data_IF_501840358300
#
_entry.id   IF_501840358300
#
_cell.length_a   1.000
_cell.length_b   1.000
_cell.length_c   1.000
_cell.angle_alpha   90.00
_cell.angle_beta   90.00
_cell.angle_gamma   90.00
#
_symmetry.space_group_name_H-M   'P 1'
#
loop_
_entity.id
_entity.type
_entity.pdbx_description
1 polymer ?
#
# COMPACT_ATOMS: atom_id res chain seq x y z
N UNK A 1 4.07 -39.84 7.51
CA UNK A 1 4.36 -38.49 6.72
C UNK A 1 3.60 -37.61 6.62
N UNK A 2 3.37 -36.52 7.52
CA UNK A 2 3.31 -34.78 7.37
C UNK A 2 2.24 -33.92 7.89
N UNK A 3 1.50 -34.83 9.03
CA UNK A 3 0.52 -33.93 9.88
C UNK A 3 1.32 -32.62 10.45
N UNK A 4 2.48 -33.37 11.13
CA UNK A 4 3.19 -31.89 11.58
C UNK A 4 3.51 -30.60 10.95
N UNK A 5 3.73 -30.46 8.98
CA UNK A 5 4.46 -29.48 8.51
C UNK A 5 3.06 -28.92 8.17
N UNK A 6 1.94 -29.33 8.33
CA UNK A 6 0.47 -28.46 7.90
C UNK A 6 0.13 -27.78 9.32
N UNK A 7 0.35 -28.49 10.18
CA UNK A 7 -0.10 -27.84 11.16
C UNK A 7 1.05 -26.51 11.62
N UNK A 8 1.73 -26.65 11.65
CA UNK A 8 2.89 -25.48 11.90
C UNK A 8 2.94 -24.28 10.59
N UNK A 9 2.25 -24.56 9.44
CA UNK A 9 2.10 -23.80 8.01
C UNK A 9 1.01 -22.71 8.88
N UNK A 10 -0.46 -23.92 8.70
CA UNK A 10 -1.33 -23.34 9.87
C UNK A 10 -1.40 -22.50 10.60
N UNK A 11 -0.85 -22.52 11.67
CA UNK A 11 -0.42 -21.77 13.02
C UNK A 11 0.74 -20.70 12.63
N UNK A 12 1.67 -20.53 11.76
CA UNK A 12 2.41 -19.49 11.28
C UNK A 12 1.74 -18.62 10.18
N UNK A 13 0.87 -18.93 9.83
CA UNK A 13 -0.20 -18.25 8.87
C UNK A 13 -1.44 -17.19 9.76
N UNK A 14 -1.42 -18.26 10.85
CA UNK A 14 -3.22 -17.30 12.08
C UNK A 14 -1.80 -16.20 12.88
N UNK A 15 -0.07 -16.15 12.95
CA UNK A 15 0.44 -15.23 13.55
C UNK A 15 0.60 -14.64 13.05
N UNK A 16 0.93 -14.49 11.25
CA UNK A 16 0.80 -13.20 10.76
C UNK A 16 -0.16 -12.55 10.40
N UNK A 17 -1.12 -13.19 10.40
CA UNK A 17 -2.29 -12.71 10.21
C UNK A 17 -2.87 -11.60 11.57
N UNK A 18 -2.62 -11.81 12.62
CA UNK A 18 -2.86 -11.30 13.96
C UNK A 18 -1.79 -10.19 13.64
N UNK A 19 -0.56 -10.48 13.63
CA UNK A 19 0.72 -9.22 13.32
C UNK A 19 -0.37 -7.85 12.29
N UNK A 20 -0.82 -8.17 11.02
CA UNK A 20 -1.40 -7.84 10.20
C UNK A 20 -2.48 -6.68 10.70
N UNK A 21 -3.28 -7.71 11.00
CA UNK A 21 -4.60 -7.01 11.79
C UNK A 21 -3.97 -5.87 12.85
N UNK A 22 -3.23 -6.27 14.06
CA UNK A 22 -2.36 -5.66 15.01
C UNK A 22 -2.25 -4.12 14.45
N UNK A 23 -1.13 -4.01 13.50
CA UNK A 23 -0.25 -3.26 12.86
C UNK A 23 -1.18 -2.37 12.13
N UNK A 24 -2.89 -2.93 11.64
CA UNK A 24 -3.52 -1.90 10.87
C UNK A 24 -4.28 -1.66 11.90
N UNK A 25 -4.53 -1.91 13.34
CA UNK A 25 -4.82 -1.71 14.21
C UNK A 25 -4.09 -0.19 14.89
N UNK A 26 -3.00 -0.61 15.18
CA UNK A 26 -1.96 0.65 15.64
C UNK A 26 -1.84 1.63 14.43
N UNK A 27 -1.85 1.65 13.15
CA UNK A 27 -2.04 2.43 12.71
C UNK A 27 -3.61 3.90 12.54
N UNK A 28 -4.60 2.87 12.24
CA UNK A 28 -5.53 3.85 13.19
C UNK A 28 -5.28 4.39 14.51
N UNK A 29 -5.02 3.89 15.13
CA UNK A 29 -4.84 4.57 16.48
C UNK A 29 -3.80 5.80 16.50
N UNK A 30 -2.56 5.70 15.29
CA UNK A 30 -1.43 6.92 15.16
C UNK A 30 -2.76 7.76 14.73
N UNK A 31 -3.19 7.69 13.76
CA UNK A 31 -3.89 8.22 12.92
C UNK A 31 -5.20 9.23 13.32
N UNK A 32 -5.53 8.51 14.25
CA UNK A 32 -6.47 9.40 15.48
C UNK A 32 -6.21 9.82 16.09
N UNK A 33 -4.96 9.79 17.33
CA UNK A 33 -4.54 10.48 17.83
C UNK A 33 -3.49 11.48 18.07
N UNK A 34 -2.73 11.80 16.95
CA UNK A 34 -2.03 12.66 16.41
C UNK A 34 -2.11 13.29 14.79
N UNK A 35 -1.58 14.65 15.37
CA UNK A 35 -1.49 15.42 13.69
C UNK A 35 -0.87 14.73 12.78
N UNK A 36 -0.44 13.47 12.74
CA UNK A 36 -0.11 12.65 11.57
C UNK A 36 -1.09 11.92 10.44
N UNK A 37 -2.03 11.97 11.43
CA UNK A 37 -3.36 11.48 10.70
C UNK A 37 -4.41 12.66 10.36
N UNK A 38 -4.45 13.65 10.98
CA UNK A 38 -4.97 14.88 11.09
C UNK A 38 -4.89 15.64 9.64
N UNK A 39 -3.47 15.72 9.47
CA UNK A 39 -3.12 16.61 8.55
C UNK A 39 -2.47 15.96 7.07
N UNK A 40 -3.36 14.32 7.25
CA UNK A 40 -3.19 13.46 6.40
C UNK A 40 -3.39 14.06 4.48
N UNK A 41 -2.63 15.39 4.44
CA UNK A 41 -2.29 15.05 2.53
C UNK A 41 -1.47 13.93 2.42
N UNK A 42 -2.12 12.84 2.44
CA UNK A 42 -1.89 11.72 1.76
C UNK A 42 -0.40 12.11 0.68
N UNK A 43 0.88 10.99 0.30
CA UNK A 43 1.36 11.43 -0.44
C UNK A 43 1.12 11.77 -2.29
N UNK A 44 -0.14 10.80 -2.61
CA UNK A 44 -1.37 11.37 -3.64
C UNK A 44 -1.41 12.50 -3.83
N UNK A 45 -1.82 13.53 -2.43
CA UNK A 45 -2.42 14.73 -2.56
C UNK A 45 -1.46 15.72 -2.94
N UNK A 46 0.04 14.96 -1.99
CA UNK A 46 0.84 15.90 -2.14
C UNK A 46 1.82 16.31 -3.33
N UNK A 47 1.66 14.67 -4.12
CA UNK A 47 1.99 14.93 -5.76
C UNK A 47 1.21 15.26 -6.51
N UNK A 48 -0.43 15.79 -6.29
CA UNK A 48 -1.19 15.58 -7.05
C UNK A 48 -1.48 17.36 -7.23
N UNK A 49 -1.20 18.37 -5.64
CA UNK A 49 -0.41 19.83 -5.44
C UNK A 49 0.92 20.05 -6.33
N UNK A 50 1.61 19.24 -5.90
CA UNK A 50 2.69 19.41 -6.94
C UNK A 50 2.98 19.47 -8.39
N UNK A 51 2.04 18.58 -9.25
CA UNK A 51 1.51 18.76 -10.51
C UNK A 51 0.62 19.40 -10.91
N UNK A 52 -0.10 20.55 -10.07
CA UNK A 52 -0.74 21.62 -10.29
C UNK A 52 0.19 22.50 -10.38
N UNK A 53 1.28 22.80 -9.80
CA UNK A 53 2.35 24.24 -10.17
C UNK A 53 3.03 23.67 -11.29
N UNK A 54 2.95 22.91 -12.23
CA UNK A 54 3.77 22.60 -13.20
C UNK A 54 2.83 22.97 -14.86
N UNK A 55 1.26 22.25 -14.35
CA UNK A 55 0.52 22.35 -15.31
C UNK A 55 -0.04 23.46 -15.52
N UNK A 56 -0.83 23.51 -17.13
CA UNK A 56 -1.15 24.85 -17.75
C UNK A 56 -3.19 24.54 -17.50
N UNK A 57 -3.04 23.26 -17.54
CA UNK A 57 -4.60 22.53 -17.11
C UNK A 57 -5.36 22.33 -16.05
N UNK A 58 -6.61 22.74 -16.32
CA UNK A 58 -7.44 22.38 -15.34
C UNK A 58 -7.29 20.60 -15.30
N UNK A 59 -7.76 19.84 -13.67
CA UNK A 59 -8.00 18.22 -13.81
C UNK A 59 -9.30 18.05 -14.95
N UNK A 60 -10.28 18.73 -15.00
CA UNK A 60 -11.69 18.02 -16.01
C UNK A 60 -11.19 17.76 -17.26
N UNK A 61 -10.25 18.58 -17.47
CA UNK A 61 -9.85 18.75 -19.36
C UNK A 61 -8.10 17.44 -19.02
N UNK A 62 -7.85 17.29 -18.26
CA UNK A 62 -6.55 16.65 -18.33
C UNK A 62 -6.80 14.70 -18.28
N UNK A 63 -6.50 14.19 -18.95
CA UNK A 63 -6.39 12.49 -18.98
C UNK A 63 -4.73 12.02 -18.27
N UNK A 64 -5.56 10.92 -17.52
CA UNK A 64 -4.98 10.28 -16.26
C UNK A 64 -4.79 9.10 -16.56
N UNK A 65 -3.02 8.25 -16.61
CA UNK A 65 -3.06 7.33 -16.46
C UNK A 65 -2.49 6.54 -16.01
N UNK A 66 -2.88 5.23 -14.81
CA UNK A 66 -2.61 5.23 -13.81
C UNK A 66 -1.51 4.04 -14.36
N UNK A 67 -0.58 3.81 -13.84
CA UNK A 67 0.26 2.08 -14.09
C UNK A 67 -0.10 1.48 -12.25
N UNK A 68 -0.67 0.23 -12.14
CA UNK A 68 -1.16 -0.47 -11.06
C UNK A 68 -2.53 -0.45 -10.80
N UNK A 69 -2.55 -1.37 -9.78
CA UNK A 69 -4.29 -1.74 -9.33
C UNK A 69 -4.19 -2.60 -8.03
N UNK A 70 -3.05 -1.57 -7.02
CA UNK A 70 -3.16 -1.82 -5.72
C UNK A 70 -3.98 -0.85 -4.54
N UNK A 71 -3.60 -0.84 -3.58
CA UNK A 71 -4.25 0.35 -2.60
C UNK A 71 -3.38 1.95 -2.97
N UNK A 72 -2.93 2.14 -3.39
CA UNK A 72 -2.54 3.20 -3.89
C UNK A 72 -2.89 3.70 -5.28
N UNK A 73 -3.06 3.11 -6.77
CA UNK A 73 -4.14 3.34 -7.65
C UNK A 73 -5.28 3.64 -7.22
N UNK A 74 -6.22 2.86 -6.07
CA UNK A 74 -7.18 3.47 -5.72
C UNK A 74 -7.02 4.64 -5.20
N UNK A 75 -6.38 5.20 -4.23
CA UNK A 75 -6.27 6.42 -3.51
C UNK A 75 -6.18 7.34 -4.28
N UNK A 76 -5.36 6.69 -5.74
CA UNK A 76 -4.91 8.19 -6.74
C UNK A 76 -6.12 8.65 -7.33
N UNK A 77 -7.34 7.55 -7.83
CA UNK A 77 -8.26 7.63 -8.51
C UNK A 77 -9.23 8.28 -7.73
N UNK A 78 -9.23 8.18 -6.54
CA UNK A 78 -10.39 9.09 -5.34
C UNK A 78 -10.00 10.18 -5.53
N UNK A 79 -8.54 10.59 -5.35
CA UNK A 79 -8.02 12.16 -5.44
C UNK A 79 -7.83 12.67 -6.28
N UNK A 80 -7.87 12.04 -7.93
CA UNK A 80 -7.68 12.70 -8.71
C UNK A 80 -9.26 13.10 -9.37
N UNK A 81 -10.54 12.62 -8.88
CA UNK A 81 -11.60 12.47 -8.87
C UNK A 81 -12.29 13.84 -8.17
N UNK A 82 -11.69 14.06 -6.56
CA UNK A 82 -11.87 15.34 -6.01
C UNK A 82 -11.43 16.69 -6.49
N UNK A 83 -10.50 16.41 -7.53
CA UNK A 83 -9.47 17.28 -8.41
C UNK A 83 -10.68 17.74 -9.89
N UNK A 84 -11.92 16.69 -10.33
CA UNK A 84 -12.91 17.07 -11.46
C UNK A 84 -11.90 15.98 -12.32
N UNK A 85 -11.22 15.60 -12.09
CA UNK A 85 -10.69 14.32 -13.59
C UNK A 85 -11.38 13.12 -13.66
N UNK A 86 -12.29 13.45 -14.91
CA UNK A 86 -13.18 11.81 -15.11
C UNK A 86 -12.82 11.43 -16.31
N UNK A 87 -11.54 11.49 -16.73
CA UNK A 87 -10.34 10.47 -17.74
C UNK A 87 -9.51 10.15 -17.03
N UNK A 88 -9.65 9.10 -16.79
CA UNK A 88 -8.74 7.96 -15.61
C UNK A 88 -9.18 6.88 -16.45
N UNK A 89 -7.00 6.40 -16.51
CA UNK A 89 -7.17 4.94 -17.59
C UNK A 89 -6.09 4.50 -16.76
N UNK A 90 -6.04 2.93 -16.35
CA UNK A 90 -5.38 2.30 -15.84
C UNK A 90 -5.11 1.33 -16.74
N UNK A 91 -3.57 0.91 -16.27
CA UNK A 91 -2.71 -0.43 -17.09
C UNK A 91 -2.27 -0.82 -15.43
N UNK A 92 -2.32 -2.26 -15.96
CA UNK A 92 -1.74 -3.53 -14.99
C UNK A 92 -0.78 -4.44 -16.11
N UNK A 93 0.00 -4.59 -15.60
CA UNK A 93 0.92 -5.85 -16.17
C UNK A 93 0.60 -6.93 -15.50
N UNK A 94 -0.29 -7.26 -14.65
CA UNK A 94 -0.66 -8.48 -13.71
C UNK A 94 -2.12 -8.57 -14.92
N UNK A 95 -2.31 -7.62 -15.51
CA UNK A 95 -3.46 -8.45 -16.64
C UNK A 95 -4.92 -8.29 -16.01
N UNK A 96 -4.73 -7.32 -14.80
CA UNK A 96 -5.82 -7.03 -13.50
C UNK A 96 -6.66 -5.67 -13.63
N UNK A 97 -6.25 -4.84 -15.15
CA UNK A 97 -6.77 -3.77 -15.42
C UNK A 97 -7.83 -3.75 -15.44
N UNK A 98 -8.68 -4.72 -16.36
CA UNK A 98 -10.21 -4.54 -16.62
C UNK A 98 -10.99 -4.67 -15.51
N UNK A 99 -10.85 -5.60 -14.91
CA UNK A 99 -11.77 -6.01 -13.58
C UNK A 99 -11.39 -4.61 -12.35
N UNK A 100 -9.94 -4.22 -12.14
CA UNK A 100 -10.40 -2.97 -11.17
C UNK A 100 -10.92 -2.14 -12.01
N UNK A 101 -10.70 -1.80 -13.16
CA UNK A 101 -11.06 -0.79 -13.84
C UNK A 101 -12.87 -0.72 -13.94
N UNK A 102 -13.30 -2.01 -14.19
CA UNK A 102 -14.73 -2.02 -13.65
C UNK A 102 -15.47 -1.55 -12.62
N UNK A 103 -14.46 -2.38 -10.94
CA UNK A 103 -14.97 -1.61 -10.29
C UNK A 103 -15.01 -0.16 -9.76
N UNK A 104 -13.98 0.28 -10.10
CA UNK A 104 -13.81 1.54 -10.07
C UNK A 104 -14.61 2.78 -11.32
N UNK A 105 -15.41 2.44 -12.20
CA UNK A 105 -15.80 3.08 -12.97
C UNK A 105 -15.00 3.91 -13.75
N UNK A 106 -13.48 3.56 -13.99
CA UNK A 106 -12.40 4.24 -14.83
C UNK A 106 -12.38 3.67 -16.40
N UNK A 107 -11.35 3.31 -17.21
CA UNK A 107 -11.16 2.69 -18.53
C UNK A 107 -9.49 2.30 -18.14
N UNK A 108 -10.04 0.91 -18.75
CA UNK A 108 -8.29 0.36 -18.93
C UNK A 108 -8.35 0.08 -20.24
N UNK A 109 -6.61 0.19 -20.09
CA UNK A 109 -6.07 0.15 -21.12
C UNK A 109 -6.62 -1.26 -21.59
N UNK A 110 -6.74 -1.25 -23.44
CA UNK A 110 -6.49 -1.80 -24.03
C UNK A 110 -5.00 -2.92 -24.16
N UNK A 111 -4.53 -4.12 -24.56
CA UNK A 111 -3.75 -4.48 -24.42
C UNK A 111 -2.44 -4.01 -25.62
N UNK A 112 -3.10 -3.59 -26.97
CA UNK A 112 -2.50 -3.10 -27.69
C UNK A 112 -2.45 -1.81 -27.60
N UNK A 113 -2.70 -1.03 -26.24
CA UNK A 113 -3.16 0.38 -26.51
C UNK A 113 -2.12 1.34 -25.93
N UNK A 114 -1.29 1.11 -24.77
CA UNK A 114 -0.46 1.56 -23.92
C UNK A 114 0.60 2.73 -24.78
N UNK A 115 0.66 2.46 -25.74
CA UNK A 115 1.85 3.61 -26.70
C UNK A 115 0.84 4.94 -26.98
N UNK A 116 -0.59 4.54 -27.38
CA UNK A 116 -1.76 5.61 -27.48
C UNK A 116 -1.85 6.32 -26.32
N UNK A 117 -2.33 5.38 -25.26
CA UNK A 117 -2.53 5.78 -23.97
C UNK A 117 -1.54 6.61 -23.10
N UNK A 118 -0.45 6.15 -22.84
CA UNK A 118 0.78 7.24 -22.81
C UNK A 118 1.02 8.63 -23.72
N UNK A 119 0.73 8.39 -24.93
CA UNK A 119 0.82 9.76 -25.79
C UNK A 119 -0.51 10.97 -25.79
N UNK A 120 -1.42 10.22 -24.68
CA UNK A 120 -2.45 10.61 -25.52
C UNK A 120 -2.82 11.08 -23.44
N UNK A 121 -1.64 11.41 -23.11
CA UNK A 121 -1.83 11.05 -21.24
C UNK A 121 -1.40 12.39 -20.99
N UNK A 122 -2.20 13.79 -20.25
CA UNK A 122 -1.66 14.26 -20.05
C UNK A 122 -0.54 14.04 -18.30
N UNK A 123 -1.14 13.36 -17.67
CA UNK A 123 -0.40 13.10 -16.27
C UNK A 123 -0.49 11.39 -16.43
N UNK A 124 0.78 10.67 -15.92
CA UNK A 124 0.84 9.74 -15.92
C UNK A 124 1.52 9.09 -14.89
N UNK A 125 0.91 8.34 -13.91
CA UNK A 125 1.02 8.09 -12.63
C UNK A 125 1.72 6.29 -12.30
N UNK A 126 2.71 6.27 -11.48
CA UNK A 126 3.22 4.87 -11.43
C UNK A 126 2.91 4.91 -9.90
N UNK A 127 2.20 3.67 -9.95
CA UNK A 127 1.72 2.77 -8.82
C UNK A 127 1.99 1.51 -8.63
N UNK A 128 2.95 1.16 -9.36
CA UNK A 128 3.02 -0.63 -9.90
C UNK A 128 3.79 -1.23 -8.81
N UNK A 129 5.00 -0.26 -8.66
CA UNK A 129 5.93 -1.01 -7.70
C UNK A 129 6.56 -1.91 -8.21
N UNK A 130 6.72 -2.42 -10.03
CA UNK A 130 7.06 -3.22 -10.82
C UNK A 130 8.84 -3.40 -10.39
N UNK A 131 9.13 -4.29 -10.86
CA UNK A 131 11.11 -4.66 -10.80
C UNK A 131 11.33 -4.23 -12.49
N UNK A 132 10.92 -3.56 -13.35
CA UNK A 132 11.44 -2.80 -14.86
C UNK A 132 10.41 -1.88 -14.73
N UNK A 133 11.46 -0.40 -14.34
CA UNK A 133 10.87 0.59 -14.94
C UNK A 133 11.15 0.93 -16.05
N UNK A 134 10.12 1.71 -16.25
CA UNK A 134 10.12 2.46 -17.45
C UNK A 134 11.59 3.11 -18.72
N UNK A 135 11.54 3.10 -19.40
CA UNK A 135 13.33 3.87 -19.68
C UNK A 135 12.63 5.19 -20.77
N UNK A 136 13.21 6.15 -20.80
CA UNK A 136 12.76 7.47 -21.64
C UNK A 136 12.71 6.98 -22.62
N UNK A 137 13.16 6.06 -23.53
CA UNK A 137 12.58 5.53 -25.10
C UNK A 137 11.23 5.25 -25.18
N UNK A 138 10.96 4.76 -24.20
CA UNK A 138 9.81 4.52 -23.89
C UNK A 138 8.14 5.26 -23.49
N UNK A 139 8.96 6.41 -23.39
CA UNK A 139 8.04 7.82 -23.48
C UNK A 139 7.62 8.09 -24.35
N UNK A 140 6.57 8.35 -24.87
CA UNK A 140 6.11 8.99 -26.28
C UNK A 140 6.12 10.45 -26.00
N UNK A 141 6.81 11.46 -27.11
CA UNK A 141 6.55 12.44 -27.56
C UNK A 141 5.55 13.36 -27.08
N UNK A 142 5.75 14.43 -26.48
CA UNK A 142 4.51 15.51 -25.80
C UNK A 142 5.02 16.25 -24.39
N UNK A 143 3.85 16.73 -23.91
CA UNK A 143 4.04 17.31 -22.64
C UNK A 143 3.34 16.41 -21.64
N UNK A 144 4.07 16.11 -20.53
CA UNK A 144 3.69 14.57 -19.42
C UNK A 144 4.41 15.45 -18.10
N UNK A 145 3.01 15.19 -17.64
CA UNK A 145 4.09 15.51 -16.07
C UNK A 145 3.28 13.89 -15.20
N UNK A 146 4.66 13.04 -15.26
CA UNK A 146 4.77 12.10 -14.54
C UNK A 146 5.08 12.36 -12.80
N UNK A 147 4.17 11.28 -12.26
CA UNK A 147 4.04 10.83 -11.03
C UNK A 147 4.87 9.42 -10.17
N UNK A 148 6.01 9.14 -10.12
CA UNK A 148 6.66 8.78 -9.34
C UNK A 148 6.11 8.21 -7.61
N UNK A 149 5.34 7.36 -7.88
CA UNK A 149 3.78 7.12 -6.02
C UNK A 149 4.65 5.62 -5.81
N UNK A 150 5.61 4.75 -6.67
CA UNK A 150 5.85 3.61 -6.75
C UNK A 150 7.27 3.54 -5.63
N UNK A 151 6.93 2.61 -4.86
CA UNK A 151 8.44 2.27 -3.50
C UNK A 151 9.79 2.05 -4.52
N UNK A 152 9.42 0.99 -5.76
CA UNK A 152 10.67 0.40 -6.16
C UNK A 152 10.58 1.00 -7.83
N UNK A 153 10.65 2.53 -7.97
CA UNK A 153 10.24 3.09 -9.19
C UNK A 153 9.46 2.53 -10.05
N UNK A 154 8.43 3.23 -11.36
CA UNK A 154 7.77 2.51 -12.25
C UNK A 154 8.51 3.29 -13.58
N UNK A 155 9.38 4.50 -13.36
CA UNK A 155 10.14 5.34 -14.35
C UNK A 155 11.51 5.40 -13.54
N UNK A 156 12.36 5.15 -14.29
CA UNK A 156 13.98 5.39 -14.81
C UNK A 156 14.00 6.90 -14.11
N UNK A 157 15.23 7.44 -13.44
CA UNK A 157 15.52 8.84 -13.26
C UNK A 157 15.77 9.57 -14.27
N UNK A 158 16.30 8.63 -15.69
CA UNK A 158 17.05 9.79 -16.30
C UNK A 158 15.47 10.16 -17.68
N UNK A 159 14.74 10.08 -16.88
CA UNK A 159 12.98 9.78 -17.73
C UNK A 159 12.99 11.62 -17.28
N UNK A 160 13.45 12.24 -16.16
CA UNK A 160 13.11 13.65 -16.12
C UNK A 160 15.03 14.46 -17.38
N UNK A 161 15.15 13.54 -17.32
CA UNK A 161 16.13 14.51 -18.75
C UNK A 161 15.59 14.57 -19.94
N UNK A 162 14.30 13.99 -19.98
CA UNK A 162 13.42 14.18 -21.35
C UNK A 162 12.80 15.68 -21.63
N UNK A 163 12.89 16.17 -22.60
CA UNK A 163 12.65 17.75 -23.07
C UNK A 163 11.07 17.85 -22.71
N UNK A 164 9.75 18.35 -22.31
CA UNK A 164 8.68 18.38 -22.04
C UNK A 164 8.25 17.42 -21.02
N UNK A 165 9.02 16.74 -20.13
CA UNK A 165 8.62 15.84 -19.16
C UNK A 165 9.09 16.33 -17.71
N UNK A 166 7.93 16.55 -17.15
CA UNK A 166 7.92 16.93 -15.34
C UNK A 166 7.91 15.83 -14.79
N UNK A 167 9.06 15.53 -13.79
CA UNK A 167 9.14 14.22 -13.49
C UNK A 167 8.95 14.00 -11.86
N UNK A 168 8.14 14.05 -11.30
CA UNK A 168 7.74 14.37 -9.42
C UNK A 168 8.01 12.75 -8.89
N UNK A 169 8.77 12.98 -7.91
CA UNK A 169 8.99 11.58 -7.37
C UNK A 169 8.55 11.80 -5.89
N UNK A 170 8.57 10.12 -5.41
CA UNK A 170 8.76 10.50 -3.91
C UNK A 170 9.18 10.88 -3.30
N UNK A 171 10.39 11.56 -3.37
CA UNK A 171 11.75 12.44 -2.85
C UNK A 171 10.96 13.62 -3.25
N UNK A 172 10.41 14.31 -4.16
CA UNK A 172 9.58 15.59 -4.59
C UNK A 172 8.80 15.91 -3.54
N UNK A 173 7.90 14.83 -3.52
CA UNK A 173 6.65 14.53 -2.49
C UNK A 173 7.18 14.80 -1.21
N UNK A 174 8.20 13.90 -0.68
CA UNK A 174 8.74 14.52 0.84
C UNK A 174 9.70 16.04 1.03
N UNK A 175 10.14 16.42 0.21
CA UNK A 175 10.51 17.55 0.20
C UNK A 175 9.54 19.09 0.66
N UNK A 176 8.31 18.51 -0.45
CA UNK A 176 6.93 19.53 -0.48
C UNK A 176 6.24 19.08 0.80
N UNK A 177 6.34 17.55 1.22
CA UNK A 177 5.29 17.47 2.58
C UNK A 177 5.51 18.73 3.95
N UNK A 178 4.56 18.86 4.54
CA UNK A 178 5.28 19.62 5.84
C UNK A 178 5.89 18.89 6.45
N UNK A 179 6.73 19.63 7.21
CA UNK A 179 7.81 19.05 8.23
C UNK A 179 6.59 18.62 9.58
N UNK A 180 6.94 17.45 9.89
CA UNK A 180 5.72 17.26 10.90
C UNK A 180 6.25 16.97 12.07
N UNK A 181 5.28 17.74 13.07
CA UNK A 181 5.77 18.47 14.66
C UNK A 181 6.79 17.05 15.28
N UNK A 182 7.68 17.54 15.99
CA UNK A 182 8.62 16.71 16.67
C UNK A 182 7.22 16.17 17.92
N UNK A 183 6.32 16.65 18.44
CA UNK A 183 5.60 16.94 19.34
C UNK A 183 4.75 15.41 18.62
N UNK A 184 4.16 15.32 17.56
CA UNK A 184 3.14 14.25 16.66
C UNK A 184 3.87 13.10 16.27
N UNK A 185 5.38 13.10 16.11
CA UNK A 185 6.29 11.85 16.05
C UNK A 185 6.47 10.93 17.01
N UNK A 186 6.65 11.81 18.30
CA UNK A 186 6.80 11.92 19.62
C UNK A 186 5.73 10.68 20.13
N UNK A 187 4.73 11.36 19.54
CA UNK A 187 3.26 10.79 20.05
C UNK A 187 2.61 9.56 19.48
N UNK A 188 2.88 9.61 18.37
CA UNK A 188 3.13 8.20 17.44
C UNK A 188 4.01 6.90 17.94
N UNK A 189 5.02 7.49 18.18
CA UNK A 189 6.25 6.84 18.74
C UNK A 189 5.51 5.65 20.47
N UNK A 190 5.19 6.78 20.91
CA UNK A 190 4.57 6.65 22.35
C UNK A 190 3.35 5.26 21.89
N UNK A 191 2.38 5.48 21.07
CA UNK A 191 1.60 4.87 20.63
C UNK A 191 2.28 3.31 20.26
N UNK A 192 2.98 3.36 19.23
CA UNK A 192 3.44 2.01 18.64
C UNK A 192 4.20 1.15 19.81
N UNK A 193 4.71 1.85 20.58
CA UNK A 193 5.80 1.55 21.85
C UNK A 193 4.42 0.34 22.63
N UNK A 194 4.01 0.92 22.96
CA UNK A 194 2.39 0.62 23.69
C UNK A 194 1.70 -0.54 23.10
N UNK A 195 1.73 -0.32 22.07
CA UNK A 195 0.92 -0.88 20.97
C UNK A 195 1.24 -2.50 20.62
N UNK A 196 3.10 -2.64 20.64
CA UNK A 196 4.05 -3.71 20.70
C UNK A 196 4.24 -4.06 21.89
N UNK A 197 4.04 -3.59 23.01
CA UNK A 197 4.23 -4.14 24.28
C UNK A 197 3.01 -5.35 24.53
N UNK A 198 1.73 -4.35 24.33
CA UNK A 198 0.64 -5.24 24.52
C UNK A 198 0.68 -6.50 23.48
N UNK A 199 1.04 -6.43 21.82
CA UNK A 199 0.89 -7.68 21.56
C UNK A 199 1.86 -8.33 21.58
N UNK A 200 3.44 -8.19 22.48
CA UNK A 200 4.15 -9.49 22.37
C UNK A 200 4.10 -9.79 24.30
N UNK A 201 3.13 -8.80 24.83
CA UNK A 201 2.40 -9.79 26.03
C UNK A 201 1.24 -10.94 25.83
N UNK A 202 0.04 -10.15 24.55
CA UNK A 202 -0.60 -11.55 24.35
C UNK A 202 -0.04 -12.59 23.75
N UNK A 203 1.18 -12.60 22.85
CA UNK A 203 1.54 -13.61 22.41
C UNK A 203 2.26 -14.61 23.64
N UNK A 204 3.02 -14.41 24.21
CA UNK A 204 3.23 -14.76 25.68
C UNK A 204 2.49 -15.29 26.36
N UNK A 205 1.17 -14.85 26.83
CA UNK A 205 0.38 -15.46 27.30
C UNK A 205 -0.33 -16.87 26.73
N UNK A 206 -0.77 -16.67 24.52
CA UNK A 206 -1.08 -17.67 24.35
C UNK A 206 -0.19 -19.07 24.17
N UNK A 207 1.15 -18.58 24.65
CA UNK A 207 2.43 -19.54 24.46
C UNK A 207 2.29 -20.26 25.68
N UNK A 208 1.42 -19.46 27.32
CA UNK A 208 1.19 -20.31 28.28
C UNK A 208 0.31 -20.72 28.28
N UNK A 209 -0.61 -20.65 27.42
CA UNK A 209 -2.15 -20.94 27.72
C UNK A 209 -1.86 -22.28 26.97
N UNK A 210 -1.37 -22.76 25.76
CA UNK A 210 -1.55 -23.19 25.33
C UNK A 210 -0.45 -24.72 25.87
N UNK A 211 0.79 -24.51 26.79
CA UNK A 211 1.43 -25.53 27.48
C UNK A 211 0.37 -25.98 28.61
N UNK A 212 -0.43 -24.97 29.38
CA UNK A 212 -1.12 -25.40 30.41
C UNK A 212 -1.93 -26.39 29.75
N UNK A 213 -2.99 -26.09 28.33
CA UNK A 213 -4.05 -26.89 28.32
C UNK A 213 -3.24 -28.59 27.81
N UNK A 214 -1.90 -28.19 27.83
CA UNK A 214 -1.26 -29.53 27.09
C UNK A 214 -1.11 -30.59 28.36
N UNK A 215 -0.53 -29.99 29.00
CA UNK A 215 -0.43 -30.05 30.81
C UNK A 215 -1.53 -30.97 31.39
N UNK A 216 -2.94 -30.32 31.56
CA UNK A 216 -3.71 -30.23 31.61
C UNK A 216 -4.53 -31.70 31.08
N UNK A 217 -4.25 -31.55 29.87
CA UNK A 217 -4.62 -33.25 28.79
C UNK A 217 -3.76 -33.86 29.43
N UNK A 218 -2.27 -34.01 29.08
CA UNK A 218 -1.56 -34.93 29.74
C UNK A 218 -1.64 -35.70 31.26
N UNK A 219 -1.88 -34.69 32.17
CA UNK A 219 -2.64 -35.42 33.52
C UNK A 219 -3.90 -36.03 33.47
N UNK A 220 -4.76 -35.88 32.73
CA UNK A 220 -6.22 -36.49 33.09
C UNK A 220 -6.10 -37.59 32.20
N UNK A 221 -4.74 -37.88 30.93
CA UNK A 221 -4.48 -39.03 30.48
C UNK A 221 -4.02 -40.49 31.50
N UNK A 222 -3.35 -39.71 32.07
CA UNK A 222 -2.56 -40.40 32.82
C UNK A 222 -3.71 -41.16 33.96
N UNK A 223 -4.33 -40.17 34.78
CA UNK A 223 -4.91 -40.47 35.78
C UNK A 223 -6.42 -41.60 34.96
N UNK A 224 -6.80 -40.99 33.62
CA UNK A 224 -7.50 -42.19 33.36
C UNK A 224 -6.84 -43.67 32.93
N UNK A 225 -5.39 -43.62 32.57
CA UNK A 225 -5.07 -44.81 32.56
C UNK A 225 -4.60 -45.83 33.56
N UNK A 226 -4.53 -45.27 34.98
CA UNK A 226 -4.42 -45.57 36.20
C UNK A 226 -5.66 -45.75 36.70
N UNK A 227 -6.84 -45.15 36.46
CA UNK A 227 -8.30 -45.64 36.79
C UNK A 227 -8.41 -47.14 35.92
N UNK A 228 -8.54 -47.07 34.91
CA UNK A 228 -8.67 -48.39 33.87
C UNK A 228 -7.72 -49.56 33.89
N UNK A 229 -6.36 -49.42 34.69
CA UNK A 229 -5.67 -50.34 36.04
C UNK A 229 -6.27 -51.30 37.04
N UNK A 230 -7.06 -50.23 38.07
CA UNK A 230 -7.37 -50.12 38.93
C UNK A 230 -9.40 -51.48 39.16
N UNK A 231 -9.93 -50.97 37.77
CA UNK A 231 -10.98 -52.08 37.08
C UNK A 231 -10.52 -53.48 36.99
#
# INVERSE_FOLDING_TARGET
>A
LDRSSAASDVYKSQELVQLFEHAAHTARQVGQHTALGAQGRSIVSVALDLADEVAEKDWSTRRALIFGTGAYAGATIAALRERGCTDIWVNSRSGRAAEFAAKREVSAVPVDGMEQAMASADVIIGCSGGSDPLLPEQIPGGHHTILDLALSRDFDPSVADLPNVELITLESVRLAAPEETEESVATATRIVESELAAFVSRQRSRTIDSAIVALRSHTMDVLDSELEKVR
#
